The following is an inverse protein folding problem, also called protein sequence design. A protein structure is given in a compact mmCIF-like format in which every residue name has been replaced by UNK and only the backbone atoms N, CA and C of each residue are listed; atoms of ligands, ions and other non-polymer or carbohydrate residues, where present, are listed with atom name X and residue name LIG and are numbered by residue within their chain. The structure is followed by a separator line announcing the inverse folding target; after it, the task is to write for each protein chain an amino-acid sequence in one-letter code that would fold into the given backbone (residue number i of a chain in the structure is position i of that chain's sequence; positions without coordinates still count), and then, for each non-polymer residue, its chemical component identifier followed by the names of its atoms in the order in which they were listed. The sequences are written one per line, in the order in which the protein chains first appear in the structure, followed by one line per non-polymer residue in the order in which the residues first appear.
data_IF_967166380266
#
_entry.id   IF_967166380266
#
_cell.length_a   1.000
_cell.length_b   1.000
_cell.length_c   1.000
_cell.angle_alpha   90.00
_cell.angle_beta   90.00
_cell.angle_gamma   90.00
#
_symmetry.space_group_name_H-M   'P 1'
#
loop_
_entity.id
_entity.type
_entity.pdbx_description
1 polymer ?
#
# COMPACT_ATOMS: atom_id res chain seq x y z
N UNK A 1 -30.53 24.46 -12.92
CA UNK A 1 -29.49 23.70 -12.60
C UNK A 1 -28.87 24.02 -11.46
N UNK A 2 -28.25 23.25 -10.29
CA UNK A 2 -27.68 23.61 -9.31
C UNK A 2 -26.21 23.78 -10.20
N UNK A 3 -25.39 24.85 -9.89
CA UNK A 3 -24.00 24.85 -9.56
C UNK A 3 -23.35 23.92 -9.13
N UNK A 4 -22.23 23.04 -9.71
CA UNK A 4 -21.80 22.15 -9.19
C UNK A 4 -21.27 22.36 -7.88
N UNK A 5 -21.25 21.41 -6.80
CA UNK A 5 -20.50 21.52 -5.56
C UNK A 5 -19.21 21.77 -5.39
N UNK A 6 -18.35 22.26 -6.45
CA UNK A 6 -16.86 22.62 -6.58
C UNK A 6 -16.68 23.36 -7.72
N UNK A 7 -15.58 24.00 -7.81
CA UNK A 7 -15.50 25.08 -8.63
C UNK A 7 -14.04 24.54 -9.25
N UNK A 8 -13.44 25.01 -10.09
CA UNK A 8 -11.78 24.21 -11.16
C UNK A 8 -11.69 25.80 -11.43
N UNK A 9 -10.29 25.79 -11.39
CA UNK A 9 -9.64 27.54 -12.08
C UNK A 9 -8.37 26.78 -12.44
N UNK A 10 -7.95 27.47 -13.89
CA UNK A 10 -6.24 27.00 -13.76
C UNK A 10 -5.75 28.68 -13.46
N UNK A 11 -4.33 28.31 -12.63
CA UNK A 11 -3.73 28.91 -12.67
C UNK A 11 -2.23 28.87 -12.43
N UNK A 12 -1.70 29.32 -13.46
CA UNK A 12 -0.03 29.44 -14.42
C UNK A 12 -0.47 27.57 -14.88
N UNK A 13 0.60 27.02 -14.37
CA UNK A 13 0.93 25.35 -14.72
C UNK A 13 -0.08 24.38 -14.29
N UNK A 14 -0.98 24.73 -12.62
CA UNK A 14 -1.50 24.62 -12.05
C UNK A 14 -3.20 24.38 -12.27
N UNK A 15 -3.83 23.62 -11.86
CA UNK A 15 -5.25 24.08 -11.30
C UNK A 15 -5.49 24.29 -9.96
N UNK A 16 -6.54 24.99 -9.89
CA UNK A 16 -7.18 24.65 -8.26
C UNK A 16 -8.48 24.47 -8.09
N UNK A 17 -8.79 22.95 -7.50
CA UNK A 17 -9.91 22.87 -7.26
C UNK A 17 -10.20 23.56 -5.72
N UNK A 18 -11.44 24.23 -5.78
CA UNK A 18 -12.56 24.76 -4.95
C UNK A 18 -13.59 24.36 -4.14
N UNK A 19 -13.40 23.61 -2.89
CA UNK A 19 -13.90 22.80 -2.27
C UNK A 19 -14.90 23.34 -0.98
N UNK A 20 -16.29 24.02 -1.02
CA UNK A 20 -16.50 24.76 0.15
C UNK A 20 -15.48 26.11 0.73
N UNK A 21 -15.34 26.34 -0.25
CA UNK A 21 -14.16 27.64 -0.30
C UNK A 21 -12.92 27.42 0.29
N UNK A 22 -12.39 25.83 0.18
CA UNK A 22 -10.87 25.64 0.79
C UNK A 22 -10.60 25.20 -1.12
N UNK A 23 -9.04 25.80 -1.18
CA UNK A 23 -8.28 25.33 -2.49
C UNK A 23 -7.56 24.36 -2.41
N UNK A 24 -7.71 23.66 -3.17
CA UNK A 24 -6.64 22.70 -3.20
C UNK A 24 -5.33 22.53 -4.92
N UNK A 25 -4.71 23.14 -5.07
CA UNK A 25 -4.19 23.17 -5.91
C UNK A 25 -3.56 21.78 -6.56
N UNK A 26 -3.34 21.73 -7.74
CA UNK A 26 -2.87 20.08 -8.54
C UNK A 26 -2.04 20.13 -9.92
N UNK A 27 -2.22 19.44 -10.41
CA UNK A 27 -1.20 19.16 -11.22
C UNK A 27 -1.94 18.51 -12.89
N UNK A 28 -3.09 17.38 -11.89
CA UNK A 28 -3.90 17.09 -12.80
C UNK A 28 -4.52 17.65 -13.54
N UNK A 29 -5.13 17.05 -15.13
CA UNK A 29 -5.96 17.46 -16.16
C UNK A 29 -7.34 17.58 -15.39
N UNK A 30 -8.53 18.57 -15.65
CA UNK A 30 -9.96 18.42 -15.33
C UNK A 30 -10.88 16.85 -15.47
N UNK A 31 -9.61 16.51 -16.35
CA UNK A 31 -9.95 15.02 -17.02
C UNK A 31 -10.36 14.02 -15.72
N UNK A 32 -8.69 14.33 -15.23
CA UNK A 32 -8.17 13.33 -13.81
C UNK A 32 -9.25 13.43 -12.50
N UNK A 33 -8.90 15.22 -12.54
CA UNK A 33 -9.88 15.32 -11.63
C UNK A 33 -11.44 14.80 -11.15
N UNK A 34 -12.57 15.22 -12.24
CA UNK A 34 -13.61 14.93 -12.53
C UNK A 34 -13.47 12.86 -11.76
N UNK A 35 -12.77 12.39 -12.80
CA UNK A 35 -12.83 10.97 -12.71
C UNK A 35 -12.03 10.82 -11.41
N UNK A 36 -11.76 11.40 -10.15
CA UNK A 36 -11.00 11.17 -9.15
C UNK A 36 -12.26 11.80 -7.99
N UNK A 37 -13.76 12.68 -8.59
CA UNK A 37 -14.53 13.13 -7.99
C UNK A 37 -15.31 12.10 -7.83
N UNK A 38 -15.63 11.63 -9.12
CA UNK A 38 -16.45 10.34 -9.31
C UNK A 38 -16.42 9.06 -8.50
N UNK A 39 -15.04 8.37 -8.27
CA UNK A 39 -14.88 7.60 -7.53
C UNK A 39 -14.77 7.70 -6.06
N UNK A 40 -14.39 8.98 -5.80
CA UNK A 40 -14.43 9.42 -4.44
C UNK A 40 -15.24 10.37 -3.81
N UNK A 41 -15.65 11.36 -4.39
CA UNK A 41 -16.46 12.55 -4.47
C UNK A 41 -15.96 13.31 -3.61
N UNK A 42 -16.51 14.97 -4.08
CA UNK A 42 -16.21 15.93 -4.31
C UNK A 42 -15.13 16.29 -2.76
N UNK A 43 -15.48 15.97 -2.16
CA UNK A 43 -14.86 16.37 -0.63
C UNK A 43 -13.34 15.36 -0.07
N UNK A 44 -13.45 14.13 -0.48
CA UNK A 44 -12.43 13.58 -0.45
C UNK A 44 -11.97 13.11 -1.98
N UNK A 45 -11.57 13.20 -3.00
CA UNK A 45 -10.82 13.98 -3.88
C UNK A 45 -9.49 14.62 -3.83
N UNK A 46 -9.87 15.81 -3.35
CA UNK A 46 -8.26 16.98 -3.37
C UNK A 46 -7.84 16.38 -1.86
N UNK A 47 -7.97 15.14 -1.37
CA UNK A 47 -6.83 14.47 -0.31
C UNK A 47 -6.11 13.79 -0.76
N UNK A 48 -6.36 13.65 -1.70
CA UNK A 48 -5.14 12.54 -2.99
C UNK A 48 -4.09 13.25 -3.68
N UNK A 49 -4.43 14.47 -3.91
CA UNK A 49 -3.66 15.43 -4.76
C UNK A 49 -2.23 15.74 -4.13
N UNK A 50 -1.41 15.50 -2.71
CA UNK A 50 -0.38 15.34 -2.50
C UNK A 50 -0.02 14.27 -1.95
N UNK A 51 -0.97 12.82 -2.56
CA UNK A 51 -0.03 11.47 -2.27
C UNK A 51 1.17 11.26 -2.58
N UNK A 52 1.38 11.44 -4.08
CA UNK A 52 2.95 11.33 -4.74
C UNK A 52 3.68 11.73 -3.64
N UNK A 53 4.03 12.81 -3.14
CA UNK A 53 4.87 13.10 -2.40
C UNK A 53 4.45 13.04 -0.74
N UNK A 54 3.90 12.80 -0.39
CA UNK A 54 3.15 12.66 1.02
C UNK A 54 3.12 10.85 1.21
N UNK A 55 2.89 9.93 0.62
CA UNK A 55 2.69 8.50 0.72
C UNK A 55 3.80 8.07 -0.32
N UNK A 56 3.87 8.47 -1.57
CA UNK A 56 5.13 7.64 -2.55
C UNK A 56 6.24 7.97 -2.00
N UNK A 57 7.03 9.16 -1.95
CA UNK A 57 8.30 9.72 -1.83
C UNK A 57 8.56 8.64 -0.51
N UNK A 58 7.36 9.30 1.26
CA UNK A 58 7.48 8.59 1.88
C UNK A 58 7.74 7.15 2.76
N UNK A 59 6.90 6.50 1.93
CA UNK A 59 7.53 5.06 1.37
C UNK A 59 8.23 4.19 1.07
N UNK A 60 8.66 5.11 -0.07
CA UNK A 60 9.55 4.35 -1.03
C UNK A 60 11.08 4.90 -0.92
N UNK A 61 11.61 6.30 -0.38
CA UNK A 61 12.36 6.84 -0.17
C UNK A 61 13.51 5.55 0.56
N UNK A 62 13.33 4.96 1.73
CA UNK A 62 14.44 4.38 2.69
C UNK A 62 14.81 2.91 1.19
N UNK A 63 13.64 2.79 0.54
CA UNK A 63 13.64 1.44 -0.38
C UNK A 63 14.92 2.00 -1.51
N UNK A 64 14.19 3.05 -2.21
CA UNK A 64 15.53 3.58 -3.36
C UNK A 64 16.71 3.93 -3.20
N UNK A 65 16.87 4.40 -1.36
CA UNK A 65 17.93 4.79 -1.02
C UNK A 65 18.95 2.97 -0.24
N UNK A 66 18.19 2.64 -0.48
CA UNK A 66 18.81 0.69 -0.08
C UNK A 66 19.48 0.33 -1.67
N UNK A 67 18.20 0.08 -2.40
CA UNK A 67 18.57 -0.37 -3.87
C UNK A 67 19.86 0.69 -4.33
N UNK A 68 19.91 1.69 -4.10
CA UNK A 68 21.41 2.69 -4.62
C UNK A 68 22.57 2.33 -3.94
N UNK A 69 22.41 2.10 -2.50
CA UNK A 69 23.42 1.55 -1.92
C UNK A 69 24.49 0.39 -2.08
N UNK A 70 23.21 -0.06 -3.15
CA UNK A 70 23.91 -1.56 -3.49
C UNK A 70 23.99 -1.96 -4.82
N UNK A 71 24.11 -0.63 -5.64
CA UNK A 71 24.24 -0.15 -7.13
C UNK A 71 23.34 -1.23 -8.18
N UNK A 72 22.31 -0.93 -7.39
CA UNK A 72 21.15 -1.43 -8.34
C UNK A 72 20.08 -0.82 -9.08
N UNK A 73 20.14 -1.01 -10.63
CA UNK A 73 19.32 0.06 -11.12
C UNK A 73 18.75 -0.96 -12.68
N UNK A 74 18.34 -0.58 -13.28
CA UNK A 74 17.44 -1.17 -14.60
C UNK A 74 16.24 -1.62 -13.85
N UNK A 75 15.74 -1.97 -13.05
CA UNK A 75 14.68 -2.29 -12.41
C UNK A 75 13.32 -2.18 -12.98
N UNK A 76 13.22 -3.78 -13.38
CA UNK A 76 11.66 -3.91 -14.10
C UNK A 76 10.93 -4.12 -12.64
N UNK A 77 9.67 -3.68 -12.20
CA UNK A 77 8.90 -3.24 -11.15
C UNK A 77 7.65 -3.46 -11.82
N UNK A 78 6.61 -5.22 -10.50
CA UNK A 78 5.30 -4.71 -10.73
C UNK A 78 4.97 -3.59 -9.59
N UNK A 79 3.82 -2.75 -9.71
CA UNK A 79 3.01 -2.71 -8.89
C UNK A 79 1.65 -3.13 -8.65
N UNK A 80 1.84 -3.42 -7.34
CA UNK A 80 0.20 -4.69 -6.84
C UNK A 80 -0.64 -3.44 -6.43
N UNK A 81 -1.68 -2.95 -6.91
CA UNK A 81 -2.76 -1.99 -6.43
C UNK A 81 -2.70 -0.97 -6.45
N UNK A 82 -2.55 -0.84 -7.91
CA UNK A 82 -1.98 1.26 -8.04
C UNK A 82 -2.75 2.41 -7.64
N UNK A 83 -4.23 1.77 -6.98
CA UNK A 83 -4.89 3.03 -6.96
C UNK A 83 -5.26 3.82 -7.77
N UNK A 84 -4.89 5.41 -7.77
CA UNK A 84 -4.98 6.37 -8.51
C UNK A 84 -3.61 6.54 -9.17
N UNK A 85 -3.25 5.90 -8.71
CA UNK A 85 -1.12 5.85 -9.34
C UNK A 85 -0.13 6.80 -8.65
N UNK A 86 -0.40 6.88 -7.49
CA UNK A 86 0.33 8.47 -6.87
C UNK A 86 1.74 7.47 -6.75
N UNK A 87 1.70 6.16 -6.59
CA UNK A 87 3.12 5.01 -6.44
C UNK A 87 3.79 5.11 -8.11
N UNK A 88 2.71 4.77 -8.83
CA UNK A 88 2.90 4.81 -10.28
C UNK A 88 4.48 6.10 -10.85
N UNK A 89 3.00 7.23 -10.48
CA UNK A 89 4.18 8.34 -10.50
C UNK A 89 5.34 8.65 -10.61
N UNK A 90 5.25 8.03 -8.84
CA UNK A 90 6.80 8.25 -7.73
C UNK A 90 8.07 7.65 -8.36
N UNK A 91 7.63 6.38 -8.65
CA UNK A 91 7.97 5.10 -9.65
C UNK A 91 8.79 5.72 -10.66
N UNK A 92 7.60 6.03 -11.83
CA UNK A 92 8.44 6.67 -12.67
C UNK A 92 9.48 7.77 -13.31
N UNK A 93 9.30 8.11 -11.77
CA UNK A 93 10.59 9.67 -12.12
C UNK A 93 12.04 8.90 -11.24
N UNK A 94 11.73 7.42 -10.62
CA UNK A 94 13.26 7.14 -9.96
C UNK A 94 14.32 6.56 -11.33
N UNK A 95 15.47 7.08 -11.28
CA UNK A 95 16.08 6.75 -12.49
C UNK A 95 16.76 5.03 -12.19
N UNK A 96 16.47 4.24 -11.25
CA UNK A 96 16.71 2.70 -10.95
C UNK A 96 15.77 2.04 -11.35
N UNK A 97 14.39 3.26 -11.84
CA UNK A 97 13.43 2.34 -13.01
C UNK A 97 13.37 2.10 -13.92
N UNK A 98 13.85 0.87 -14.91
CA UNK A 98 13.50 0.79 -16.34
C UNK A 98 11.97 0.47 -16.81
N UNK A 99 11.55 -0.34 -16.40
CA UNK A 99 9.91 -0.74 -16.69
C UNK A 99 8.71 -0.62 -15.72
N UNK A 100 7.38 -0.31 -15.86
CA UNK A 100 6.56 -0.41 -14.28
C UNK A 100 5.38 -1.21 -15.54
N UNK A 101 4.77 -2.31 -14.83
CA UNK A 101 3.44 -3.02 -14.74
C UNK A 101 2.90 -2.83 -13.82
N UNK A 102 1.71 -2.02 -13.41
CA UNK A 102 0.92 -1.86 -12.30
C UNK A 102 -0.58 -2.59 -12.62
N UNK A 103 -1.09 -3.18 -11.93
CA UNK A 103 -2.54 -3.33 -11.59
C UNK A 103 -3.18 -2.88 -10.43
N UNK A 104 -4.46 -3.06 -10.90
CA UNK A 104 -5.47 -2.79 -9.47
C UNK A 104 -6.78 -3.82 -9.72
N UNK A 105 -7.89 -4.09 -8.87
CA UNK A 105 -8.86 -5.04 -8.71
C UNK A 105 -10.34 -3.87 -9.30
N UNK A 106 -9.89 -2.49 -9.13
CA UNK A 106 -10.78 -1.49 -9.15
C UNK A 106 -10.55 -1.07 -10.72
N UNK A 107 -11.70 -1.28 -11.34
CA UNK A 107 -11.11 -0.67 -12.79
C UNK A 107 -11.42 0.73 -13.30
N UNK A 108 -11.82 1.80 -12.05
CA UNK A 108 -12.13 2.73 -12.25
C UNK A 108 -10.77 3.28 -11.72
N UNK A 109 -9.85 2.45 -10.99
CA UNK A 109 -8.90 3.26 -10.82
C UNK A 109 -7.98 3.26 -11.67
N UNK A 110 -7.62 2.11 -12.37
CA UNK A 110 -7.20 1.64 -14.23
C UNK A 110 -7.36 2.58 -14.63
N UNK A 111 -8.99 2.78 -15.42
CA UNK A 111 -8.60 3.94 -15.88
C UNK A 111 -8.17 5.16 -15.76
N UNK A 112 -8.21 5.57 -14.21
CA UNK A 112 -7.59 7.11 -13.69
C UNK A 112 -5.96 6.81 -14.09
N UNK A 113 -5.25 5.79 -13.73
CA UNK A 113 -3.53 5.91 -13.86
C UNK A 113 -3.37 5.67 -15.49
N UNK A 114 -4.78 4.91 -16.49
CA UNK A 114 -4.32 4.81 -17.80
C UNK A 114 -4.62 6.29 -18.12
N UNK A 115 -5.06 7.16 -17.81
CA UNK A 115 -5.13 8.37 -18.62
C UNK A 115 -4.52 9.32 -17.66
N UNK A 116 -3.62 9.29 -16.80
CA UNK A 116 -2.29 10.09 -15.56
C UNK A 116 -1.28 9.36 -16.88
N UNK A 117 -0.89 8.35 -17.56
CA UNK A 117 -0.22 7.27 -18.24
C UNK A 117 -0.16 8.23 -19.10
N UNK A 118 -0.98 8.70 -20.07
CA UNK A 118 -1.27 9.10 -21.27
C UNK A 118 -1.02 10.77 -20.75
N UNK A 119 -1.64 11.42 -20.05
CA UNK A 119 -1.53 12.97 -20.52
C UNK A 119 0.08 13.87 -19.69
N UNK A 120 0.35 12.45 -18.62
CA UNK A 120 1.91 12.98 -18.48
C UNK A 120 2.70 12.36 -18.70
N UNK A 121 2.86 11.39 -19.86
CA UNK A 121 3.70 10.61 -20.19
C UNK A 121 4.60 9.90 -19.59
N UNK A 122 3.96 9.25 -18.81
CA UNK A 122 4.50 7.73 -18.08
C UNK A 122 5.46 6.82 -18.75
N UNK A 123 6.28 7.50 -19.39
CA UNK A 123 7.02 6.44 -20.63
C UNK A 123 7.70 5.44 -19.95
N UNK A 124 7.82 5.22 -18.82
CA UNK A 124 8.32 4.10 -18.01
C UNK A 124 7.38 2.86 -18.06
N UNK A 125 5.86 3.26 -17.80
CA UNK A 125 4.75 2.04 -17.54
C UNK A 125 4.46 1.58 -19.29
N UNK A 126 4.94 0.83 -18.83
CA UNK A 126 4.38 -0.44 -19.80
C UNK A 126 2.89 -1.22 -19.90
N UNK A 127 1.98 -0.99 -18.61
CA UNK A 127 1.35 -1.84 -18.49
C UNK A 127 0.45 -1.62 -17.23
N UNK A 128 -0.73 -0.87 -17.52
CA UNK A 128 -1.60 -0.73 -16.56
C UNK A 128 -2.57 -1.83 -17.02
N UNK A 129 -2.96 -2.90 -15.80
CA UNK A 129 -4.28 -3.62 -16.30
C UNK A 129 -5.22 -4.26 -15.02
N UNK A 130 -6.22 -4.31 -15.33
CA UNK A 130 -7.55 -4.77 -14.52
C UNK A 130 -7.46 -5.98 -14.05
N UNK A 131 -7.23 -6.81 -13.12
CA UNK A 131 -7.06 -7.59 -12.70
C UNK A 131 -7.77 -7.92 -11.19
N UNK A 132 -9.18 -8.60 -11.41
CA UNK A 132 -9.93 -9.53 -10.39
C UNK A 132 -9.17 -10.09 -9.31
N UNK A 133 -9.57 -9.55 -7.93
CA UNK A 133 -9.05 -11.24 -7.14
C UNK A 133 -8.91 -12.15 -7.45
N UNK A 134 -9.93 -12.85 -8.15
CA UNK A 134 -9.48 -14.34 -8.52
C UNK A 134 -8.46 -14.07 -9.68
N UNK A 135 -8.46 -13.69 -10.65
CA UNK A 135 -7.10 -13.64 -11.66
C UNK A 135 -5.78 -12.90 -11.12
N UNK A 136 -5.93 -12.24 -10.06
CA UNK A 136 -4.91 -12.10 -9.06
C UNK A 136 -3.78 -13.36 -8.43
N UNK A 137 -4.79 -14.50 -8.37
CA UNK A 137 -4.20 -15.57 -8.05
C UNK A 137 -3.42 -16.45 -8.95
N UNK A 138 -3.12 -15.88 -10.23
CA UNK A 138 -2.45 -16.86 -11.17
C UNK A 138 -2.24 -15.32 -12.69
N UNK A 139 -1.06 -14.54 -12.09
CA UNK A 139 -0.60 -13.23 -12.93
C UNK A 139 -0.26 -13.72 -14.08
N UNK A 140 -0.76 -13.13 -15.47
CA UNK A 140 -0.19 -13.59 -16.92
C UNK A 140 1.49 -13.12 -16.38
N UNK A 141 2.52 -13.06 -15.99
CA UNK A 141 3.63 -12.97 -15.84
C UNK A 141 4.14 -14.51 -15.56
N UNK A 142 5.63 -14.79 -15.83
CA UNK A 142 6.71 -15.50 -15.93
C UNK A 142 6.81 -15.29 -14.90
N UNK A 143 7.44 -16.56 -13.85
CA UNK A 143 8.24 -16.66 -13.12
C UNK A 143 9.48 -15.97 -13.13
N UNK A 144 9.96 -14.74 -12.32
CA UNK A 144 10.72 -14.29 -12.62
C UNK A 144 10.97 -13.10 -12.85
N UNK A 145 9.46 -12.42 -13.67
CA UNK A 145 9.44 -11.35 -14.33
C UNK A 145 9.97 -10.23 -14.22
N UNK A 146 10.52 -9.98 -12.78
CA UNK A 146 10.42 -8.90 -11.82
C UNK A 146 11.20 -8.34 -11.20
N UNK A 147 12.28 -7.33 -11.10
CA UNK A 147 13.46 -7.31 -9.90
C UNK A 147 12.78 -6.75 -8.46
N UNK A 148 11.58 -5.76 -8.87
CA UNK A 148 10.61 -5.46 -7.85
C UNK A 148 9.33 -5.67 -7.57
N UNK A 149 8.56 -6.17 -6.80
CA UNK A 149 7.31 -6.10 -6.40
C UNK A 149 7.26 -5.47 -5.45
N UNK A 150 6.26 -4.26 -5.19
CA UNK A 150 5.43 -3.56 -4.25
C UNK A 150 4.29 -3.67 -4.26
N UNK A 151 3.84 -3.74 -3.34
CA UNK A 151 2.77 -4.18 -2.17
C UNK A 151 2.24 -2.90 -0.74
N UNK A 152 1.81 -1.95 -1.33
CA UNK A 152 1.30 -0.46 -0.75
C UNK A 152 0.02 -0.66 -0.12
N UNK A 153 0.04 -0.94 1.05
CA UNK A 153 -1.70 -0.99 1.56
C UNK A 153 -2.77 -1.69 0.56
N UNK A 154 -2.04 -3.10 0.65
CA UNK A 154 -2.95 -4.03 0.07
C UNK A 154 -3.34 -5.71 0.31
N UNK A 155 -2.40 -5.61 1.11
CA UNK A 155 -2.63 -7.13 2.15
C UNK A 155 -3.67 -7.53 2.31
N UNK A 156 -4.12 -6.09 3.17
CA UNK A 156 -5.55 -6.42 4.20
C UNK A 156 -6.71 -6.60 3.81
N UNK A 157 -6.50 -5.85 2.41
CA UNK A 157 -7.86 -5.96 1.30
C UNK A 157 -7.86 -6.97 0.21
N UNK A 158 -6.95 -8.20 0.86
CA UNK A 158 -6.95 -9.12 -0.43
C UNK A 158 -8.21 -10.00 0.59
N UNK A 159 -9.14 -10.91 -0.30
CA UNK A 159 -9.79 -12.27 0.16
C UNK A 159 -9.33 -12.89 1.83
N UNK A 160 -9.73 -13.30 2.25
CA UNK A 160 -8.75 -13.91 3.96
C UNK A 160 -8.56 -15.34 2.98
N UNK A 161 -9.57 -16.24 2.42
CA UNK A 161 -9.31 -17.04 1.50
C UNK A 161 -8.30 -17.96 0.48
N UNK A 162 -8.11 -16.34 0.11
CA UNK A 162 -7.51 -16.45 -1.63
C UNK A 162 -6.36 -15.84 -1.04
N UNK A 163 -6.32 -14.85 0.24
CA UNK A 163 -5.06 -14.18 0.07
C UNK A 163 -3.51 -14.79 0.01
N UNK A 164 -3.15 -15.78 0.54
CA UNK A 164 -2.06 -16.54 0.40
C UNK A 164 -1.69 -17.15 -0.83
N UNK A 165 -2.58 -17.24 -1.43
CA UNK A 165 -2.44 -17.45 -3.05
C UNK A 165 -1.83 -16.45 -3.60
N UNK A 166 -2.30 -15.49 -3.28
CA UNK A 166 -2.33 -14.11 -4.50
C UNK A 166 -0.86 -13.59 -3.68
N UNK A 167 -0.71 -13.93 -2.10
CA UNK A 167 0.85 -13.46 -1.74
C UNK A 167 2.01 -14.80 -2.77
N UNK A 168 1.20 -15.74 -2.60
CA UNK A 168 2.44 -16.36 -3.49
C UNK A 168 2.89 -16.51 -5.10
N UNK A 169 2.01 -15.93 -5.72
CA UNK A 169 2.30 -15.26 -6.74
C UNK A 169 2.94 -14.49 -7.15
N UNK A 170 2.86 -13.09 -6.11
CA UNK A 170 4.09 -12.03 -5.97
C UNK A 170 5.64 -12.09 -5.82
N UNK A 171 5.22 -13.47 -4.99
CA UNK A 171 6.75 -14.19 -4.58
C UNK A 171 7.25 -14.63 -5.89
N UNK A 172 6.25 -15.70 -6.84
CA UNK A 172 6.61 -16.47 -8.36
C UNK A 172 7.16 -15.19 -8.65
N UNK A 173 6.27 -14.27 -9.30
CA UNK A 173 6.98 -13.63 -10.51
C UNK A 173 8.34 -12.48 -9.96
N UNK A 174 8.77 -12.37 -8.76
CA UNK A 174 9.67 -11.93 -8.17
C UNK A 174 11.25 -12.79 -8.68
N UNK A 175 12.17 -12.11 -9.58
CA UNK A 175 13.20 -12.63 -9.58
C UNK A 175 14.35 -12.84 -8.44
N UNK A 176 14.87 -14.30 -9.27
CA UNK A 176 16.09 -14.54 -7.85
C UNK A 176 16.82 -12.83 -7.51
N UNK A 177 17.25 -12.74 -6.77
CA UNK A 177 18.01 -11.79 -6.21
C UNK A 177 16.67 -10.50 -6.30
N UNK A 178 16.15 -10.26 -6.91
CA UNK A 178 14.73 -9.28 -6.52
C UNK A 178 14.47 -8.75 -5.28
N UNK A 179 13.91 -8.04 -5.16
CA UNK A 179 13.40 -7.35 -4.03
C UNK A 179 11.88 -7.05 -3.90
N UNK A 180 10.75 -7.75 -2.56
CA UNK A 180 9.43 -7.56 -2.25
C UNK A 180 9.37 -6.84 -0.97
N UNK A 181 8.64 -5.55 -1.97
CA UNK A 181 8.56 -4.60 -0.62
C UNK A 181 6.84 -4.54 0.42
N UNK A 182 6.54 -4.65 0.69
CA UNK A 182 5.38 -4.44 1.91
C UNK A 182 4.97 -4.02 2.40
N UNK A 183 4.19 -2.79 2.03
CA UNK A 183 4.65 -1.19 2.53
C UNK A 183 3.22 -0.82 3.38
N UNK A 184 2.84 -0.14 4.44
CA UNK A 184 1.88 0.54 5.10
C UNK A 184 0.51 -0.48 4.84
N UNK A 185 0.70 -1.99 5.47
CA UNK A 185 -0.34 -2.76 5.59
C UNK A 185 -0.78 -2.98 7.13
N UNK A 186 -1.92 -2.54 7.88
CA UNK A 186 -2.16 -2.53 8.98
C UNK A 186 -1.95 -3.99 10.03
N UNK A 187 -1.18 -3.82 11.02
CA UNK A 187 -1.05 -4.93 11.78
C UNK A 187 -1.79 -5.81 12.83
N UNK A 188 -2.59 -7.05 12.39
CA UNK A 188 -3.55 -7.32 13.19
C UNK A 188 -3.42 -7.82 14.86
N UNK A 189 -1.70 -7.57 14.54
CA UNK A 189 -1.41 -7.72 16.11
C UNK A 189 -1.42 -6.41 17.03
N UNK A 190 -1.57 -5.37 16.50
CA UNK A 190 -1.71 -4.16 16.97
C UNK A 190 -3.06 -4.28 17.29
N UNK A 191 -3.17 -3.31 18.76
CA UNK A 191 -4.34 -3.75 19.63
C UNK A 191 -5.02 -2.70 19.05
N UNK A 192 -4.53 -1.59 18.76
CA UNK A 192 -5.74 -0.70 18.03
C UNK A 192 -5.76 -0.60 16.58
N UNK A 193 -7.16 -1.24 16.21
CA UNK A 193 -6.96 -1.16 14.72
C UNK A 193 -7.44 0.43 13.97
N UNK A 194 -6.66 0.96 12.93
CA UNK A 194 -6.23 2.43 13.13
C UNK A 194 -6.97 2.42 11.16
N UNK A 195 -7.62 1.47 10.51
CA UNK A 195 -7.19 1.68 8.79
C UNK A 195 -8.88 1.95 8.33
N UNK A 196 -9.50 0.92 8.99
CA UNK A 196 -10.56 0.89 8.61
C UNK A 196 -11.91 1.16 9.66
N UNK A 197 -12.09 1.05 10.92
CA UNK A 197 -12.68 0.65 12.08
C UNK A 197 -12.85 1.98 13.10
N UNK A 198 -11.11 2.31 13.21
CA UNK A 198 -10.70 2.94 14.41
C UNK A 198 -11.08 2.81 15.84
N UNK A 199 -11.11 1.62 16.08
CA UNK A 199 -11.43 0.82 17.31
C UNK A 199 -10.47 -0.26 17.91
N UNK A 200 -10.28 -0.19 19.45
CA UNK A 200 -9.05 -1.05 19.67
C UNK A 200 -10.41 -2.53 19.99
N UNK A 201 -9.09 -3.81 19.86
CA UNK A 201 -8.90 -4.95 19.54
C UNK A 201 -10.73 -5.75 18.68
N UNK A 202 -11.03 -4.85 17.75
CA UNK A 202 -11.82 -4.83 16.64
C UNK A 202 -11.96 -5.69 15.69
N UNK A 203 -10.55 -5.62 15.45
CA UNK A 203 -10.21 -7.26 14.28
C UNK A 203 -9.77 -8.65 15.19
N UNK A 204 -9.72 -8.18 16.38
CA UNK A 204 -9.62 -9.82 17.24
C UNK A 204 -11.08 -10.39 17.32
N UNK A 205 -12.08 -9.61 17.47
CA UNK A 205 -13.53 -10.25 17.28
C UNK A 205 -14.17 -11.02 16.77
N UNK A 206 -15.28 -11.93 17.08
CA UNK A 206 -15.69 -12.78 15.74
C UNK A 206 -16.81 -11.27 15.08
N UNK A 207 -16.69 -11.66 13.61
CA UNK A 207 -17.24 -10.68 12.37
C UNK A 207 -18.86 -9.79 13.05
N UNK A 208 -19.77 -11.03 13.96
CA UNK A 208 -20.96 -10.31 14.32
C UNK A 208 -21.07 -8.95 15.60
N UNK A 209 -19.78 -9.56 16.67
CA UNK A 209 -19.13 -8.37 17.67
C UNK A 209 -19.17 -7.32 17.18
N UNK A 210 -17.68 -7.48 16.42
CA UNK A 210 -17.09 -6.39 15.58
C UNK A 210 -17.67 -5.45 14.95
N UNK A 211 -19.33 -6.32 14.60
CA UNK A 211 -20.22 -5.25 13.87
C UNK A 211 -20.80 -4.56 14.78
N UNK A 212 -21.20 -5.20 15.48
CA UNK A 212 -21.94 -4.29 16.91
C UNK A 212 -21.26 -3.24 17.40
N UNK A 213 -19.97 -3.93 17.59
CA UNK A 213 -19.24 -2.82 18.56
C UNK A 213 -18.77 -1.93 17.72
N UNK A 214 -18.67 -2.04 16.20
CA UNK A 214 -18.34 -1.05 15.39
C UNK A 214 -19.59 0.31 15.23
N UNK A 215 -20.74 -0.12 15.38
CA UNK A 215 -22.31 0.40 15.26
C UNK A 215 -22.12 1.30 16.62
N UNK A 216 -21.87 0.42 17.71
CA UNK A 216 -22.15 1.38 18.96
C UNK A 216 -20.86 2.53 19.25
N UNK A 217 -19.78 2.08 18.97
CA UNK A 217 -18.93 2.87 19.34
C UNK A 217 -18.94 4.21 18.31
N UNK A 218 -18.61 3.58 17.11
CA UNK A 218 -18.58 4.55 15.61
C UNK A 218 -20.42 4.82 15.12
N UNK A 219 -21.45 5.08 15.85
CA UNK A 219 -22.62 4.98 15.11
C UNK A 219 -22.51 6.03 13.60
N UNK A 220 -21.91 7.61 13.72
CA UNK A 220 -21.90 8.27 12.65
C UNK A 220 -21.28 7.26 11.13
N UNK A 221 -20.65 6.39 11.62
CA UNK A 221 -20.03 5.63 10.51
C UNK A 221 -20.99 4.82 10.22
N UNK A 222 -21.25 3.72 11.18
CA UNK A 222 -21.41 2.44 10.94
C UNK A 222 -23.06 2.24 11.16
N UNK A 223 -23.85 2.91 12.04
CA UNK A 223 -24.85 2.36 12.15
C UNK A 223 -25.70 2.26 10.71
N UNK A 224 -25.69 2.95 9.46
CA UNK A 224 -26.20 2.16 8.42
C UNK A 224 -25.70 1.55 7.41
N UNK A 225 -24.36 0.56 8.59
CA UNK A 225 -23.54 -0.21 7.55
C UNK A 225 -24.04 -1.53 7.79
N UNK A 226 -24.83 -2.38 6.86
CA UNK A 226 -25.33 -3.94 6.91
C UNK A 226 -24.10 -4.50 7.20
N UNK A 227 -24.65 -5.88 7.65
CA UNK A 227 -23.52 -6.70 8.56
C UNK A 227 -22.89 -7.01 6.81
N UNK A 228 -23.25 -7.67 5.78
CA UNK A 228 -23.09 -8.38 4.64
C UNK A 228 -22.05 -7.03 4.22
N UNK A 229 -21.76 -6.11 4.54
CA UNK A 229 -21.36 -4.83 3.69
C UNK A 229 -19.86 -4.83 4.82
N UNK A 230 -19.85 -5.03 5.89
CA UNK A 230 -18.86 -4.50 6.85
C UNK A 230 -17.81 -6.18 6.80
N UNK A 231 -18.51 -7.25 6.51
CA UNK A 231 -17.41 -8.10 6.51
C UNK A 231 -17.20 -8.74 4.99
N UNK A 232 -17.28 -7.77 4.23
CA UNK A 232 -17.23 -8.42 2.88
C UNK A 232 -16.16 -8.11 1.94
N UNK A 233 -15.40 -9.17 1.76
CA UNK A 233 -13.92 -8.79 1.19
C UNK A 233 -13.41 -7.66 0.52
N UNK A 234 -12.28 -6.97 1.18
CA UNK A 234 -11.44 -6.11 0.56
C UNK A 234 -11.93 -5.11 1.43
N UNK A 235 -12.72 -4.85 2.48
CA UNK A 235 -12.97 -3.75 3.24
C UNK A 235 -11.84 -3.66 4.68
N UNK A 236 -10.54 -4.74 4.72
CA UNK A 236 -9.55 -4.57 4.95
C UNK A 236 -9.67 -4.61 6.99
N UNK A 237 -10.64 -4.60 7.57
CA UNK A 237 -11.30 -4.65 9.21
C UNK A 237 -9.98 -5.31 9.69
N UNK A 238 -10.11 -6.61 9.30
CA UNK A 238 -8.88 -7.43 9.84
C UNK A 238 -7.98 -7.61 10.28
N UNK A 239 -7.16 -6.61 9.12
CA UNK A 239 -5.87 -6.36 8.95
C UNK A 239 -4.94 -7.31 8.88
N UNK A 240 -3.95 -7.43 8.35
CA UNK A 240 -2.63 -8.46 8.00
C UNK A 240 -1.62 -8.92 8.74
N UNK A 241 -1.30 -10.06 8.65
CA UNK A 241 -0.74 -10.68 9.87
C UNK A 241 0.43 -10.56 9.30
N UNK A 242 1.91 -10.77 9.58
CA UNK A 242 3.27 -10.82 9.42
C UNK A 242 3.47 -12.07 8.25
N UNK A 243 2.77 -13.27 8.84
CA UNK A 243 2.51 -14.53 8.14
C UNK A 243 1.75 -14.01 6.89
N UNK A 244 0.71 -13.33 6.79
CA UNK A 244 -0.06 -12.98 5.30
C UNK A 244 1.04 -12.21 4.39
N UNK A 245 2.09 -11.70 4.78
CA UNK A 245 3.07 -11.30 4.05
C UNK A 245 3.93 -12.18 3.44
N UNK A 246 4.37 -13.51 3.91
CA UNK A 246 5.51 -14.54 3.72
C UNK A 246 4.42 -15.43 2.40
N UNK A 247 5.19 -15.83 1.66
CA UNK A 247 4.69 -17.01 0.69
C UNK A 247 4.47 -18.22 1.47
N UNK A 248 3.64 -19.37 1.35
CA UNK A 248 3.29 -20.33 1.48
C UNK A 248 4.58 -21.28 2.15
N UNK A 249 5.46 -20.99 1.97
CA UNK A 249 6.81 -21.84 1.72
C UNK A 249 7.54 -20.95 3.11
N UNK A 250 7.27 -20.16 3.35
CA UNK A 250 7.70 -18.96 4.99
C UNK A 250 8.51 -18.18 4.58
N UNK A 251 9.86 -18.48 5.58
CA UNK A 251 10.89 -17.31 5.08
C UNK A 251 11.79 -18.07 4.42
N UNK A 252 11.71 -19.46 3.94
CA UNK A 252 12.92 -20.29 2.99
C UNK A 252 12.77 -19.58 2.01
N UNK A 253 14.21 -19.42 1.78
CA UNK A 253 14.78 -18.60 0.23
C UNK A 253 14.49 -17.01 0.05
N UNK A 254 14.41 -16.40 1.29
CA UNK A 254 14.12 -14.78 1.85
C UNK A 254 15.33 -14.50 2.77
N UNK A 255 15.18 -13.38 2.13
CA UNK A 255 16.39 -12.75 3.13
C UNK A 255 15.44 -11.51 3.57
N UNK A 256 15.76 -10.95 4.92
CA UNK A 256 14.45 -10.12 5.69
C UNK A 256 16.09 -9.06 5.52
N UNK A 257 15.47 -7.88 4.99
CA UNK A 257 16.40 -6.61 5.04
C UNK A 257 15.56 -5.33 5.40
N UNK A 258 14.73 -5.27 6.01
CA UNK A 258 13.45 -4.45 6.41
C UNK A 258 14.23 -3.47 7.16
N UNK A 259 14.89 -3.92 8.33
CA UNK A 259 16.18 -2.99 9.57
C UNK A 259 17.07 -2.31 8.64
N UNK A 260 17.69 -3.23 8.05
CA UNK A 260 18.52 -2.46 6.92
C UNK A 260 18.53 -1.33 5.76
N UNK A 261 16.96 -1.69 5.57
CA UNK A 261 16.72 -0.87 4.75
C UNK A 261 16.30 0.44 5.45
N UNK A 262 15.87 0.73 6.62
CA UNK A 262 15.37 1.74 7.02
C UNK A 262 13.94 1.58 7.45
N UNK A 263 13.59 0.49 7.59
CA UNK A 263 12.11 0.17 7.55
C UNK A 263 12.03 -0.54 9.27
N UNK A 264 10.94 -1.34 9.57
CA UNK A 264 10.60 -1.74 10.71
C UNK A 264 10.56 -0.61 11.74
N UNK A 265 11.81 -0.42 12.52
CA UNK A 265 11.44 0.07 14.13
C UNK A 265 11.76 1.84 13.92
N UNK A 266 12.78 1.69 13.19
CA UNK A 266 13.70 3.08 12.12
C UNK A 266 12.56 3.56 11.80
N UNK A 267 11.76 3.25 11.08
CA UNK A 267 10.57 3.38 10.24
C UNK A 267 9.93 4.38 10.84
N UNK A 268 9.02 3.59 12.18
CA UNK A 268 8.07 4.13 12.86
C UNK A 268 8.40 5.10 13.68
N UNK A 269 9.98 4.87 14.20
CA UNK A 269 10.72 6.36 15.32
C UNK A 269 10.65 7.47 14.23
N UNK A 270 11.07 7.59 13.28
CA UNK A 270 11.38 8.89 12.59
C UNK A 270 10.00 9.16 12.37
N UNK A 271 8.64 8.77 11.50
CA UNK A 271 7.94 8.97 11.14
C UNK A 271 6.58 9.08 12.54
N UNK A 272 7.07 9.77 13.86
CA UNK A 272 6.30 9.69 15.22
C UNK A 272 5.62 11.27 15.28
N UNK A 273 4.68 11.36 14.44
CA UNK A 273 4.34 13.00 14.56
C UNK A 273 3.81 13.21 15.89
N UNK A 274 2.80 12.60 15.98
CA UNK A 274 1.67 12.80 17.03
C UNK A 274 2.66 12.85 18.31
N UNK A 275 1.75 14.08 19.72
CA UNK A 275 2.43 13.58 20.61
C UNK A 275 2.20 12.17 21.49
N UNK A 276 1.14 12.00 21.41
CA UNK A 276 1.11 10.47 21.84
C UNK A 276 1.68 9.40 21.24
N UNK A 277 1.80 9.47 20.15
CA UNK A 277 2.74 8.49 19.43
C UNK A 277 4.08 8.67 19.97
N UNK A 278 4.83 9.98 20.10
CA UNK A 278 6.57 10.03 20.64
C UNK A 278 6.13 9.28 21.83
N UNK A 279 5.44 9.80 22.76
CA UNK A 279 5.33 9.25 24.17
C UNK A 279 5.02 7.78 24.50
N UNK A 280 4.55 6.94 23.70
CA UNK A 280 4.92 5.61 23.56
C UNK A 280 5.93 5.20 23.27
N UNK A 281 6.80 5.73 22.06
CA UNK A 281 8.16 5.23 21.65
C UNK A 281 9.14 4.40 22.68
N UNK A 282 9.36 4.64 24.12
CA UNK A 282 10.25 3.53 24.94
C UNK A 282 9.26 2.56 24.86
N UNK A 283 7.82 2.30 24.91
CA UNK A 283 7.06 1.35 24.85
C UNK A 283 7.71 0.33 23.95
N UNK A 284 7.25 0.79 23.07
CA UNK A 284 7.64 0.13 21.53
C UNK A 284 8.62 -0.27 21.44
N UNK A 285 9.93 0.73 21.75
CA UNK A 285 11.59 0.37 21.93
C UNK A 285 11.86 -0.96 22.36
N UNK A 286 11.07 -0.91 23.69
CA UNK A 286 11.26 -2.28 24.95
C UNK A 286 10.69 -3.68 24.15
N UNK A 287 9.75 -3.57 23.30
CA UNK A 287 8.71 -4.68 22.72
C UNK A 287 9.42 -4.83 21.35
N UNK A 288 10.12 -3.69 20.49
CA UNK A 288 11.08 -4.35 19.50
C UNK A 288 11.93 -5.28 20.06
N UNK A 289 12.87 -4.29 20.59
CA UNK A 289 13.97 -4.84 21.91
C UNK A 289 13.96 -6.64 22.00
N UNK A 290 12.74 -6.62 23.05
CA UNK A 290 12.68 -7.92 23.08
C UNK A 290 12.26 -9.19 22.05
N UNK A 291 11.52 -8.85 21.47
CA UNK A 291 11.36 -9.63 20.14
C UNK A 291 12.69 -10.06 18.99
N UNK A 292 13.72 -8.95 19.00
CA UNK A 292 14.61 -9.31 17.99
C UNK A 292 15.61 -10.17 19.10
N UNK A 293 15.85 -9.87 20.48
CA UNK A 293 16.31 -10.68 21.48
C UNK A 293 15.68 -12.08 21.55
N UNK A 294 14.47 -12.26 20.74
CA UNK A 294 13.77 -13.79 20.85
C UNK A 294 14.02 -14.40 19.45
N UNK A 295 14.57 -13.75 18.55
CA UNK A 295 14.89 -13.73 17.12
C UNK A 295 13.51 -13.62 16.62
N UNK A 296 12.62 -13.16 16.92
CA UNK A 296 11.14 -12.32 16.25
C UNK A 296 11.44 -11.48 15.33
N UNK A 297 10.62 -10.64 14.43
CA UNK A 297 11.04 -9.85 13.53
C UNK A 297 10.10 -8.65 14.28
N UNK A 298 10.75 -6.94 14.92
CA UNK A 298 10.55 -6.49 15.47
C UNK A 298 9.25 -5.20 15.18
N UNK A 299 8.92 -5.60 13.68
CA UNK A 299 8.32 -4.93 12.80
C UNK A 299 6.70 -5.65 13.66
N UNK A 300 6.51 -6.98 13.91
CA UNK A 300 5.24 -7.63 14.32
C UNK A 300 4.62 -7.12 16.23
N UNK A 301 5.59 -6.20 16.24
CA UNK A 301 5.01 -5.24 17.94
C UNK A 301 4.69 -3.60 17.02
N UNK A 302 4.77 -3.29 16.08
CA UNK A 302 4.13 -2.34 15.24
C UNK A 302 2.87 -2.24 14.95
N UNK A 303 2.41 -0.98 14.59
CA UNK A 303 0.71 -0.77 14.49
C UNK A 303 0.86 -0.92 12.57
N UNK A 304 2.12 -0.86 12.27
CA UNK A 304 1.63 -0.99 10.72
C UNK A 304 3.16 -2.07 10.48
N UNK A 305 3.07 -3.12 9.59
CA UNK A 305 3.94 -3.37 8.75
C UNK A 305 4.43 -2.78 7.89
N UNK A 306 5.71 -2.78 7.51
CA UNK A 306 6.76 -2.15 6.41
C UNK A 306 7.64 -2.75 6.20
N UNK A 307 7.84 -4.17 5.40
CA UNK A 307 8.90 -4.88 5.20
C UNK A 307 9.12 -5.16 4.01
N UNK A 308 10.85 -5.40 3.78
CA UNK A 308 11.21 -5.66 2.33
C UNK A 308 12.17 -6.74 2.20
N UNK A 309 11.74 -8.03 1.79
CA UNK A 309 12.55 -9.13 1.64
C UNK A 309 13.20 -9.35 0.39
N UNK A 310 14.31 -9.70 0.33
CA UNK A 310 15.04 -9.97 -0.90
C UNK A 310 15.20 -11.72 -1.40
N UNK A 311 14.71 -12.02 -2.61
CA UNK A 311 14.70 -13.16 -2.78
C UNK A 311 15.73 -13.68 -3.35
N UNK A 312 16.17 -15.33 -2.52
CA UNK A 312 18.09 -15.94 -2.22
C UNK A 312 17.45 -16.58 -3.58
N UNK A 313 18.54 -16.35 -4.40
CA UNK A 313 18.42 -17.12 -5.50
C UNK A 313 18.65 -18.57 -5.27
N UNK A 314 18.12 -19.64 -5.89
CA UNK A 314 17.95 -20.92 -5.73
C UNK A 314 20.10 -21.58 -5.34
N UNK A 315 20.14 -22.05 -4.06
CA UNK A 315 21.88 -22.38 -4.40
C UNK A 315 21.50 -23.26 -5.68
N UNK A 316 23.01 -23.60 -6.19
CA UNK A 316 23.14 -24.28 -7.33
C UNK A 316 23.59 -25.71 -6.58
N UNK A 317 22.65 -26.96 -6.95
CA UNK A 317 23.13 -27.86 -6.44
C UNK A 317 24.53 -28.21 -6.75
N UNK A 318 25.29 -28.38 -5.88
CA UNK A 318 26.69 -28.86 -6.33
C UNK A 318 26.92 -30.13 -7.61
N UNK A 319 27.20 -29.78 -8.41
CA UNK A 319 27.68 -30.49 -9.46
C UNK A 319 28.99 -31.82 -8.61
#
# INVERSE_FOLDING_TARGET
MSEPPYRLVDVGDQRVLTVEGREYPTRYSERVIRMLIERKGVHRAPLYFPFKETRGRHFLSPLFRHLAGRGVAGLAVLEVGCSFGHITEYLAEQAAVSRIHAFDADSAFVAIVRTKVNEMRLEKVREVAHFSNEQTRQLPYADGAFDLVLVVGVVEHLPLRSRRAQVDEYYRVLAPGGHIAILDSPNRWFPLETHSVGLPLVQWLPPRLAWHYARACRPATFRAVPYEEFVADGTGWRNATFADCLPSTGRRGLEDVTEEAGYGWRFFHDTARSRTRRALLPLFALACGALAAAGRPPSVALPYLNLLFRKLAAATPDR
#
